data_IF_429559922701
#
_entry.id   IF_429559922701
#
_cell.length_a   1.000
_cell.length_b   1.000
_cell.length_c   1.000
_cell.angle_alpha   90.00
_cell.angle_beta   90.00
_cell.angle_gamma   90.00
#
_symmetry.space_group_name_H-M   'P 1'
#
loop_
_entity.id
_entity.type
_entity.pdbx_description
1 polymer ?
#
# COMPACT_ATOMS: atom_id res chain seq x y z
N UNK A 1 6.23 -19.71 7.44
CA UNK A 1 4.78 -19.06 7.15
C UNK A 1 4.68 -19.19 5.72
N UNK A 2 5.81 -18.74 4.57
CA UNK A 2 5.38 -18.59 3.30
C UNK A 2 5.17 -19.98 2.96
N UNK A 3 5.87 -21.66 3.50
CA UNK A 3 5.67 -22.72 3.03
C UNK A 3 4.17 -23.20 3.58
N UNK A 4 3.32 -22.42 4.18
CA UNK A 4 1.48 -22.67 4.88
C UNK A 4 1.02 -22.16 3.60
N UNK A 5 1.48 -20.88 3.17
CA UNK A 5 0.45 -20.25 2.27
C UNK A 5 0.94 -20.89 0.21
N UNK A 6 2.22 -21.03 0.66
CA UNK A 6 2.45 -21.73 -0.68
C UNK A 6 1.42 -23.68 -0.66
N UNK A 7 1.54 -24.15 0.39
CA UNK A 7 0.99 -25.43 0.40
C UNK A 7 -0.56 -24.60 0.23
N UNK A 8 -1.30 -24.25 1.15
CA UNK A 8 -2.56 -23.68 0.73
C UNK A 8 -3.46 -23.87 -1.14
N UNK A 9 -1.79 -22.59 -1.64
CA UNK A 9 -2.32 -22.58 -2.72
C UNK A 9 -0.98 -22.15 -3.90
N UNK A 10 -0.80 -23.19 -4.47
CA UNK A 10 0.50 -22.77 -5.44
C UNK A 10 0.94 -21.63 -5.83
N UNK A 11 -0.13 -21.42 -6.46
CA UNK A 11 0.25 -19.70 -7.75
C UNK A 11 0.93 -18.55 -6.32
N UNK A 12 0.50 -18.99 -5.04
CA UNK A 12 1.18 -17.54 -4.00
C UNK A 12 2.63 -17.97 -4.46
N UNK A 13 2.92 -19.32 -4.23
CA UNK A 13 4.76 -19.07 -4.82
C UNK A 13 5.21 -17.90 -5.92
N UNK A 14 4.62 -17.74 -7.17
CA UNK A 14 4.82 -16.68 -7.99
C UNK A 14 5.03 -15.58 -7.46
N UNK A 15 3.49 -15.43 -6.92
CA UNK A 15 3.72 -13.85 -6.40
C UNK A 15 4.76 -13.79 -4.50
N UNK A 16 5.13 -14.37 -4.40
CA UNK A 16 5.58 -14.44 -3.36
C UNK A 16 7.61 -14.12 -3.91
N UNK A 17 7.36 -14.84 -5.04
CA UNK A 17 8.83 -14.81 -6.05
C UNK A 17 9.01 -13.34 -6.07
N UNK A 18 8.07 -12.98 -7.17
CA UNK A 18 8.54 -11.99 -7.73
C UNK A 18 8.53 -10.14 -6.51
N UNK A 19 7.70 -10.61 -5.62
CA UNK A 19 7.65 -9.54 -4.31
C UNK A 19 9.04 -9.27 -3.40
N UNK A 20 9.90 -10.63 -3.59
CA UNK A 20 11.33 -11.16 -3.16
C UNK A 20 12.13 -10.83 -3.91
N UNK A 21 12.51 -10.74 -5.20
CA UNK A 21 13.02 -10.46 -6.53
C UNK A 21 13.36 -9.38 -6.19
N UNK A 22 14.64 -9.02 -7.03
CA UNK A 22 15.54 -7.73 -7.17
C UNK A 22 14.37 -6.97 -8.73
N UNK A 23 13.98 -7.74 -9.50
CA UNK A 23 13.08 -7.47 -9.97
C UNK A 23 11.49 -7.38 -9.86
N UNK A 24 11.02 -6.13 -10.81
CA UNK A 24 9.75 -6.76 -10.90
C UNK A 24 8.91 -5.76 -9.62
N UNK A 25 7.70 -5.78 -9.10
CA UNK A 25 7.19 -5.20 -8.26
C UNK A 25 7.65 -5.54 -7.25
N UNK A 26 8.32 -4.37 -5.95
CA UNK A 26 8.35 -4.64 -4.64
C UNK A 26 7.40 -3.82 -3.82
N UNK A 27 7.63 -3.79 -2.09
CA UNK A 27 6.82 -3.52 -1.48
C UNK A 27 7.25 -1.93 -0.87
N UNK A 28 7.11 -1.03 -0.97
CA UNK A 28 7.46 0.26 -1.02
C UNK A 28 6.85 0.76 0.42
N UNK A 29 7.34 1.52 1.21
CA UNK A 29 6.29 2.92 2.04
C UNK A 29 6.74 4.35 1.16
N UNK A 30 5.84 4.77 1.23
CA UNK A 30 5.77 6.31 0.40
C UNK A 30 5.06 7.08 1.44
N UNK A 31 5.57 8.53 1.14
CA UNK A 31 5.11 9.70 1.82
C UNK A 31 3.96 10.04 1.33
N UNK A 32 2.68 10.55 2.46
CA UNK A 32 1.65 11.06 1.47
C UNK A 32 1.68 12.31 0.89
N UNK A 33 2.36 13.06 1.09
CA UNK A 33 2.92 13.86 0.39
C UNK A 33 2.63 14.50 -1.20
N UNK A 34 3.16 12.28 -1.67
CA UNK A 34 2.95 12.32 -3.27
C UNK A 34 1.32 12.02 -3.41
N UNK A 35 0.38 11.48 -2.57
CA UNK A 35 -0.81 11.70 -3.24
C UNK A 35 -1.67 12.87 -2.68
N UNK A 36 -1.28 13.28 -1.49
CA UNK A 36 -2.24 14.37 -0.96
C UNK A 36 -1.83 15.62 -0.47
N UNK A 37 -2.53 16.38 -0.16
CA UNK A 37 -2.12 17.61 0.90
C UNK A 37 -2.31 17.91 1.82
N UNK A 38 -1.85 18.54 3.29
CA UNK A 38 -2.01 18.71 4.60
C UNK A 38 -3.45 18.60 5.06
N UNK A 39 -4.23 17.93 5.56
CA UNK A 39 -5.03 18.13 6.22
C UNK A 39 -6.57 17.90 5.45
N UNK A 40 -6.15 17.26 4.12
CA UNK A 40 -7.11 16.70 3.16
C UNK A 40 -8.19 15.28 3.51
N UNK A 41 -9.04 15.73 3.34
CA UNK A 41 -10.17 15.15 3.48
C UNK A 41 -10.65 13.73 2.01
N UNK A 42 -10.03 12.45 2.37
CA UNK A 42 -10.09 11.81 1.17
C UNK A 42 -9.89 10.10 1.36
N UNK A 43 -11.03 9.72 0.48
CA UNK A 43 -11.27 7.54 1.06
C UNK A 43 -10.13 7.64 0.73
N UNK A 44 -10.12 6.10 0.96
CA UNK A 44 -8.52 5.02 0.54
C UNK A 44 -9.25 4.66 -0.75
N UNK A 45 -9.90 4.83 -1.40
CA UNK A 45 -10.03 4.88 -3.13
C UNK A 45 -9.94 5.82 -3.43
N UNK A 46 -10.01 7.13 -3.20
CA UNK A 46 -9.40 8.45 -4.10
C UNK A 46 -8.12 8.09 -3.95
N UNK A 47 -7.43 8.20 -3.16
CA UNK A 47 -5.81 7.75 -2.69
C UNK A 47 -5.36 6.71 -3.86
N UNK A 48 -6.20 5.61 -3.86
CA UNK A 48 -5.99 4.75 -4.86
C UNK A 48 -5.72 4.90 -5.85
N UNK A 49 -6.79 6.00 -6.84
CA UNK A 49 -6.67 6.27 -7.92
C UNK A 49 -5.86 7.60 -8.27
N UNK A 50 -5.00 8.29 -6.95
CA UNK A 50 -4.06 9.01 -7.56
C UNK A 50 -3.17 8.17 -7.27
N UNK A 51 -2.15 6.86 -6.67
CA UNK A 51 -1.58 6.38 -6.60
C UNK A 51 -1.28 5.59 -8.34
N UNK A 52 -2.68 5.33 -8.45
CA UNK A 52 -2.58 4.52 -10.09
C UNK A 52 -1.88 5.17 -11.17
N UNK A 53 -2.09 6.52 -10.86
CA UNK A 53 -1.52 7.82 -11.74
C UNK A 53 -0.13 7.63 -11.98
N UNK A 54 0.60 7.06 -10.80
CA UNK A 54 2.03 6.65 -10.90
C UNK A 54 2.60 5.45 -10.78
N UNK A 55 1.41 4.15 -11.29
CA UNK A 55 1.56 3.05 -11.77
C UNK A 55 1.66 2.02 -9.93
N UNK A 56 1.35 2.79 -8.75
CA UNK A 56 1.43 2.20 -7.88
C UNK A 56 0.14 1.64 -7.20
N UNK A 57 0.30 0.33 -6.63
CA UNK A 57 -1.42 -0.16 -5.62
C UNK A 57 -0.85 0.28 -4.20
N UNK A 58 -1.50 1.23 -3.99
CA UNK A 58 -2.07 1.13 -2.50
C UNK A 58 -2.48 0.33 -1.72
N UNK A 59 -2.04 -0.68 -0.94
CA UNK A 59 -2.28 -1.64 -0.25
C UNK A 59 -2.84 -1.08 1.29
N UNK A 60 -2.67 -0.15 1.98
CA UNK A 60 -2.73 0.09 3.32
C UNK A 60 -1.75 1.39 3.48
N UNK A 61 -2.15 1.92 4.58
CA UNK A 61 -1.46 3.25 5.35
C UNK A 61 -1.15 2.94 6.84
N UNK A 62 -0.17 3.75 7.29
CA UNK A 62 0.33 3.92 8.38
C UNK A 62 0.01 5.56 9.21
N UNK A 63 -0.87 5.58 9.96
CA UNK A 63 -1.40 7.02 10.50
C UNK A 63 0.11 7.27 11.80
N UNK A 64 0.47 8.36 11.46
CA UNK A 64 1.55 9.45 12.21
C UNK A 64 1.74 9.19 13.98
N UNK A 65 0.93 8.81 14.28
CA UNK A 65 0.46 8.47 16.00
C UNK A 65 0.25 6.73 15.77
N UNK A 66 0.22 6.12 14.86
CA UNK A 66 0.32 4.43 14.66
C UNK A 66 1.38 3.68 14.76
N UNK A 67 1.40 2.62 15.47
CA UNK A 67 2.60 2.14 16.04
C UNK A 67 2.29 0.76 14.26
N UNK A 68 0.94 1.00 14.21
CA UNK A 68 1.20 -0.50 13.16
C UNK A 68 0.66 -0.02 12.10
N UNK A 69 1.17 -0.39 10.75
CA UNK A 69 0.62 -0.36 9.26
C UNK A 69 -0.68 -1.38 9.47
N UNK A 70 -2.13 -0.70 8.34
CA UNK A 70 -3.21 -1.51 8.41
C UNK A 70 -3.13 -1.60 7.09
N UNK A 71 -3.02 -2.67 6.58
CA UNK A 71 -2.90 -3.73 5.51
C UNK A 71 -4.36 -4.10 4.93
N UNK A 72 -5.11 -3.68 4.07
CA UNK A 72 -6.46 -3.88 2.99
C UNK A 72 -7.46 -2.88 4.38
N UNK A 73 -7.47 -1.94 4.86
CA UNK A 73 -8.00 -1.01 5.40
C UNK A 73 -9.73 -1.49 5.33
N UNK A 74 -10.35 -1.74 6.33
CA UNK A 74 -11.59 -2.01 5.95
C UNK A 74 -12.70 -0.35 5.98
N UNK A 75 -13.86 0.02 5.27
CA UNK A 75 -14.40 1.02 4.92
C UNK A 75 -14.12 1.99 3.79
N UNK A 76 -13.27 1.45 3.09
CA UNK A 76 -12.51 2.28 1.66
C UNK A 76 -12.90 3.43 1.28
N UNK A 77 -14.10 3.46 1.19
CA UNK A 77 -15.08 4.82 0.85
C UNK A 77 -15.27 5.39 1.88
N UNK A 78 -14.90 5.48 2.98
CA UNK A 78 -15.50 6.12 4.26
C UNK A 78 -13.95 7.83 4.17
N UNK A 79 -14.25 9.01 3.95
CA UNK A 79 -13.56 10.12 3.77
C UNK A 79 -12.52 10.52 5.21
N UNK A 80 -11.38 10.25 5.33
CA UNK A 80 -10.61 10.69 6.34
C UNK A 80 -10.07 11.83 6.17
N UNK A 81 -9.69 12.67 7.10
CA UNK A 81 -8.90 13.70 6.96
C UNK A 81 -7.01 13.03 7.11
N UNK A 82 -6.16 13.37 6.67
CA UNK A 82 -4.79 12.64 6.21
C UNK A 82 -4.31 14.05 6.95
N UNK A 83 -2.60 13.35 7.28
CA UNK A 83 -2.03 14.41 7.29
C UNK A 83 -0.28 14.19 6.66
N UNK A 84 0.39 14.97 6.47
CA UNK A 84 1.60 14.66 5.16
C UNK A 84 2.37 13.73 6.05
N UNK A 85 2.25 13.54 7.42
CA UNK A 85 3.26 12.36 8.15
C UNK A 85 2.63 11.33 8.13
N UNK A 86 1.65 10.98 7.66
CA UNK A 86 1.42 9.63 7.18
C UNK A 86 1.82 9.03 6.45
N UNK A 87 1.83 7.64 6.19
CA UNK A 87 2.99 7.13 5.22
C UNK A 87 1.38 5.86 4.80
N UNK A 88 2.27 5.68 3.20
CA UNK A 88 1.18 4.51 2.69
C UNK A 88 2.17 3.79 1.89
N UNK A 89 1.62 2.53 2.23
CA UNK A 89 2.28 1.00 1.68
C UNK A 89 1.92 0.70 0.30
N UNK A 90 2.29 0.74 -0.75
CA UNK A 90 2.69 0.30 -1.71
C UNK A 90 3.37 -0.67 -2.76
N UNK A 91 2.66 -1.48 -3.46
CA UNK A 91 3.29 -2.24 -4.67
C UNK A 91 3.58 -1.47 -6.10
N UNK A 92 4.84 -1.48 -6.67
CA UNK A 92 5.40 -0.79 -7.61
C UNK A 92 6.87 -1.31 -7.76
N UNK A 93 6.92 -0.94 -9.06
CA UNK A 93 8.27 -1.55 -9.79
C UNK A 93 9.44 -0.46 -9.13
N UNK A 94 10.36 -0.80 -9.34
CA UNK A 94 11.91 0.26 -8.57
C UNK A 94 11.78 1.10 -9.79
N UNK A 95 12.22 2.45 -9.71
CA UNK A 95 12.60 3.66 -10.68
C UNK A 95 13.89 2.98 -11.74
#
# INVERSE_FOLDING_TARGET
MALAMVAEDRQINDVLEELFAEEGNELHIRLAELYLHEGEELSFYEILLRARQRREIVIGYRLVNAERAVINPPAKNERRRWSVKDVFMVITEKE
#
